data_IF_681485162942
#
_entry.id   IF_681485162942
#
_cell.length_a   1.000
_cell.length_b   1.000
_cell.length_c   1.000
_cell.angle_alpha   90.00
_cell.angle_beta   90.00
_cell.angle_gamma   90.00
#
_symmetry.space_group_name_H-M   'P 1'
#
loop_
_entity.id
_entity.type
_entity.pdbx_description
1 polymer ?
#
# COMPACT_ATOMS: atom_id res chain seq x y z
N UNK A 1 15.88 54.95 -33.84
CA UNK A 1 16.61 53.36 -33.86
C UNK A 1 16.01 52.63 -32.71
N UNK A 2 14.66 52.32 -33.35
CA UNK A 2 13.80 51.19 -32.84
C UNK A 2 14.27 49.88 -32.90
N UNK A 3 14.57 49.06 -31.88
CA UNK A 3 15.58 47.53 -32.03
C UNK A 3 13.93 46.81 -31.96
N UNK A 4 13.77 45.57 -33.01
CA UNK A 4 13.22 44.83 -33.09
C UNK A 4 12.81 43.72 -31.83
N UNK A 5 12.00 43.33 -31.49
CA UNK A 5 12.27 42.07 -30.36
C UNK A 5 12.37 41.05 -31.04
N UNK A 6 13.25 39.94 -30.85
CA UNK A 6 13.44 38.54 -31.10
C UNK A 6 12.05 37.67 -31.24
N UNK A 7 11.17 37.44 -32.37
CA UNK A 7 10.41 36.38 -32.60
C UNK A 7 10.39 35.09 -31.52
N UNK A 8 9.57 35.49 -30.75
CA UNK A 8 9.57 33.68 -29.73
C UNK A 8 8.99 32.57 -30.87
N UNK A 9 9.52 31.66 -31.34
CA UNK A 9 8.68 30.54 -32.60
C UNK A 9 7.98 29.46 -31.48
N UNK A 10 7.05 29.89 -31.57
CA UNK A 10 6.05 28.92 -30.88
C UNK A 10 6.53 27.59 -31.09
N UNK A 11 6.64 26.47 -30.24
CA UNK A 11 7.10 24.73 -30.84
C UNK A 11 5.82 24.62 -30.81
N UNK A 12 5.71 24.12 -32.54
CA UNK A 12 4.41 23.87 -32.80
C UNK A 12 3.94 22.36 -31.51
N UNK A 13 2.83 21.98 -31.71
CA UNK A 13 2.17 21.10 -30.74
C UNK A 13 2.77 19.50 -31.05
N UNK A 14 2.92 19.14 -32.38
CA UNK A 14 3.85 18.24 -33.06
C UNK A 14 5.29 17.87 -32.38
N UNK A 15 5.86 19.08 -31.91
CA UNK A 15 7.51 18.92 -30.94
C UNK A 15 7.66 18.91 -29.72
N UNK A 16 6.38 19.49 -29.19
CA UNK A 16 5.89 18.75 -28.18
C UNK A 16 5.86 17.64 -27.73
N UNK A 17 4.98 17.26 -28.42
CA UNK A 17 4.24 15.84 -28.11
C UNK A 17 5.48 14.48 -28.82
N UNK A 18 6.43 14.78 -29.71
CA UNK A 18 7.80 14.11 -30.08
C UNK A 18 8.61 14.42 -28.78
N UNK A 19 8.93 15.30 -27.98
CA UNK A 19 9.65 15.27 -27.03
C UNK A 19 9.04 14.67 -25.87
N UNK A 20 7.69 14.83 -25.72
CA UNK A 20 7.52 14.38 -24.48
C UNK A 20 7.30 12.50 -24.25
N UNK A 21 7.10 12.30 -25.62
CA UNK A 21 6.89 10.64 -26.26
C UNK A 21 8.84 10.41 -25.94
N UNK A 22 9.87 11.16 -26.44
CA UNK A 22 10.84 10.51 -26.52
C UNK A 22 11.38 10.48 -24.70
N UNK A 23 11.08 11.89 -24.15
CA UNK A 23 11.27 12.10 -23.05
C UNK A 23 10.66 10.99 -21.76
N UNK A 24 9.91 10.10 -22.12
CA UNK A 24 9.16 9.12 -21.69
C UNK A 24 9.46 8.12 -22.06
N UNK A 25 10.38 7.41 -23.07
CA UNK A 25 10.70 6.59 -23.43
C UNK A 25 11.90 5.96 -23.17
N UNK A 26 12.78 7.20 -22.42
CA UNK A 26 13.59 7.17 -21.99
C UNK A 26 13.62 6.84 -20.13
N UNK A 27 12.97 7.51 -19.70
CA UNK A 27 12.59 7.74 -18.23
C UNK A 27 12.09 6.19 -17.79
N UNK A 28 11.44 6.23 -18.28
CA UNK A 28 9.90 4.97 -17.73
C UNK A 28 11.29 3.54 -17.55
N UNK A 29 12.24 3.18 -18.71
CA UNK A 29 12.75 2.07 -18.41
C UNK A 29 14.00 2.60 -17.24
N UNK A 30 14.68 3.65 -17.18
CA UNK A 30 15.88 3.77 -15.96
C UNK A 30 15.18 3.60 -14.93
N UNK A 31 13.84 4.33 -14.97
CA UNK A 31 12.77 4.67 -13.17
C UNK A 31 12.77 2.81 -13.02
N UNK A 32 12.42 2.05 -13.76
CA UNK A 32 12.04 0.78 -13.69
C UNK A 32 13.03 -0.17 -13.46
N UNK A 33 13.96 -0.35 -13.97
CA UNK A 33 15.16 -0.79 -13.22
C UNK A 33 16.03 -0.59 -11.94
N UNK A 34 15.89 1.10 -11.76
CA UNK A 34 16.02 1.46 -10.77
C UNK A 34 15.62 1.01 -9.36
N UNK A 35 14.07 1.13 -9.23
CA UNK A 35 13.15 0.48 -8.57
C UNK A 35 13.36 -0.98 -8.04
N UNK A 36 13.74 -1.70 -9.24
CA UNK A 36 14.18 -3.23 -9.58
C UNK A 36 15.76 -3.58 -9.05
N UNK A 37 16.41 -2.22 -9.23
CA UNK A 37 17.75 -2.60 -8.50
C UNK A 37 17.88 -2.51 -6.72
N UNK A 38 16.86 -0.91 -6.59
CA UNK A 38 16.34 -0.68 -4.70
C UNK A 38 16.19 -2.17 -4.48
N UNK A 39 14.88 -2.98 -5.00
CA UNK A 39 14.19 -3.54 -4.02
C UNK A 39 15.08 -5.25 -3.82
N UNK A 40 15.90 -5.49 -5.48
CA UNK A 40 16.32 -6.86 -4.97
C UNK A 40 17.76 -6.51 -3.86
N UNK A 41 18.18 -5.24 -4.11
CA UNK A 41 19.52 -5.35 -3.20
C UNK A 41 18.77 -5.22 -1.59
N UNK A 42 17.76 -4.70 -1.32
CA UNK A 42 16.88 -4.48 0.13
C UNK A 42 16.80 -5.73 0.47
N UNK A 43 16.06 -7.31 -0.61
CA UNK A 43 15.87 -8.16 -0.72
C UNK A 43 17.16 -9.23 -0.46
N UNK A 44 18.01 -8.79 -0.95
CA UNK A 44 19.18 -9.57 -0.55
C UNK A 44 19.82 -9.57 0.69
N UNK A 45 20.02 -7.83 0.78
CA UNK A 45 20.44 -7.86 2.11
C UNK A 45 19.91 -8.36 3.77
N UNK A 46 18.09 -8.02 3.29
CA UNK A 46 17.69 -8.44 4.88
C UNK A 46 16.84 -9.96 5.07
N UNK A 47 16.78 -10.81 3.46
CA UNK A 47 16.23 -11.68 3.75
C UNK A 47 17.41 -12.75 4.64
N UNK A 48 18.29 -12.81 4.45
CA UNK A 48 19.55 -13.66 5.23
C UNK A 48 19.29 -13.10 6.66
N UNK A 49 18.86 -11.90 7.16
CA UNK A 49 19.41 -11.31 8.39
C UNK A 49 17.72 -11.93 9.31
N UNK A 50 16.76 -11.73 8.57
CA UNK A 50 15.34 -12.25 8.73
C UNK A 50 15.58 -13.77 8.82
N UNK A 51 16.07 -14.85 8.04
CA UNK A 51 16.17 -16.32 8.25
C UNK A 51 16.76 -17.23 9.05
N UNK A 52 17.79 -15.99 9.72
CA UNK A 52 18.32 -16.75 10.86
C UNK A 52 18.55 -15.54 11.81
N UNK A 53 17.23 -15.29 12.34
CA UNK A 53 17.32 -14.35 13.26
C UNK A 53 16.98 -15.40 14.73
N UNK A 54 16.82 -16.07 14.73
CA UNK A 54 16.03 -17.09 15.97
C UNK A 54 17.88 -18.11 16.07
N UNK A 55 18.88 -18.53 15.17
CA UNK A 55 19.21 -19.15 15.23
C UNK A 55 20.36 -19.50 16.39
N UNK A 56 20.50 -18.18 16.83
CA UNK A 56 21.29 -18.31 18.17
C UNK A 56 21.07 -18.89 19.01
N UNK A 57 21.36 -20.17 19.43
CA UNK A 57 21.12 -21.04 20.56
C UNK A 57 20.60 -19.94 22.18
N UNK A 58 21.69 -18.86 22.20
CA UNK A 58 21.72 -17.87 23.55
C UNK A 58 20.49 -16.43 23.58
N UNK A 59 20.21 -16.68 22.13
CA UNK A 59 18.60 -15.54 21.61
C UNK A 59 19.80 -14.53 22.08
N UNK A 60 20.88 -14.11 22.47
CA UNK A 60 21.99 -12.65 23.21
C UNK A 60 22.36 -12.18 21.84
N UNK A 61 22.77 -12.84 20.72
CA UNK A 61 22.82 -11.46 19.39
C UNK A 61 22.60 -12.44 18.41
N UNK A 62 21.51 -12.00 17.50
CA UNK A 62 21.22 -12.40 16.17
C UNK A 62 22.16 -11.79 14.93
N UNK A 63 22.54 -12.25 14.21
CA UNK A 63 23.01 -11.83 12.64
C UNK A 63 22.59 -10.30 12.40
N UNK A 64 21.16 -9.73 12.23
CA UNK A 64 20.72 -8.81 12.70
C UNK A 64 21.25 -7.67 13.22
N UNK A 65 21.41 -7.77 14.58
CA UNK A 65 21.66 -7.14 15.71
C UNK A 65 23.45 -7.02 15.75
N UNK A 66 24.60 -7.96 15.28
CA UNK A 66 25.51 -7.63 15.10
C UNK A 66 26.17 -6.70 13.51
N UNK A 67 24.84 -7.02 12.50
CA UNK A 67 25.18 -6.10 11.35
C UNK A 67 24.86 -4.39 11.57
N UNK A 68 23.51 -4.14 13.13
CA UNK A 68 23.50 -2.98 13.31
C UNK A 68 24.10 -2.56 13.98
N UNK A 69 25.03 -3.03 14.92
CA UNK A 69 26.09 -2.99 15.74
C UNK A 69 27.22 -2.31 14.96
N UNK A 70 27.60 -2.76 13.55
CA UNK A 70 28.71 -2.13 12.37
C UNK A 70 28.04 -1.29 12.04
N UNK A 71 26.98 -0.90 11.74
CA UNK A 71 26.49 -0.18 10.62
C UNK A 71 25.97 1.43 11.32
N UNK A 72 25.31 1.13 12.49
CA UNK A 72 24.66 2.40 13.42
C UNK A 72 25.81 2.38 14.58
N UNK A 73 25.36 1.65 15.12
CA UNK A 73 26.67 1.66 16.57
C UNK A 73 26.51 0.58 17.38
N UNK A 74 27.14 -0.15 18.38
CA UNK A 74 27.01 -1.11 19.38
C UNK A 74 25.64 -0.59 20.35
N UNK A 75 25.49 0.51 20.95
CA UNK A 75 24.43 1.42 21.51
C UNK A 75 22.88 1.24 21.32
N UNK A 76 22.91 1.41 19.76
CA UNK A 76 21.33 0.99 19.26
C UNK A 76 21.35 -0.25 18.77
N UNK A 77 22.45 -1.00 19.15
CA UNK A 77 21.81 -2.58 18.31
C UNK A 77 21.33 -3.52 19.85
N UNK A 78 22.02 -2.89 20.81
CA UNK A 78 21.99 -3.70 22.29
C UNK A 78 21.46 -2.95 23.46
N UNK A 79 21.86 -1.85 23.31
CA UNK A 79 21.30 -0.63 24.58
C UNK A 79 19.83 -0.61 24.66
N UNK A 80 19.50 0.63 25.45
CA UNK A 80 18.28 0.33 25.95
C UNK A 80 17.22 0.67 25.08
N UNK A 81 15.79 0.29 24.40
CA UNK A 81 15.38 0.04 23.51
C UNK A 81 15.87 -1.21 22.30
N UNK A 82 16.48 -1.36 22.70
CA UNK A 82 16.99 -2.38 21.65
C UNK A 82 16.61 -3.42 21.34
N UNK A 83 15.48 -3.84 21.85
CA UNK A 83 14.52 -5.08 22.01
C UNK A 83 14.90 -6.24 22.35
N UNK A 84 16.77 -6.39 22.30
CA UNK A 84 17.35 -7.51 22.40
C UNK A 84 17.40 -8.09 24.44
N UNK A 85 18.02 -8.98 24.52
CA UNK A 85 17.79 -9.57 25.85
C UNK A 85 18.81 -8.59 26.38
N UNK A 86 19.73 -7.71 26.69
CA UNK A 86 20.80 -6.67 27.06
C UNK A 86 19.80 -5.59 27.40
N UNK A 87 17.92 -5.27 26.63
CA UNK A 87 17.66 -3.72 26.41
C UNK A 87 17.19 -3.74 28.49
N UNK A 88 17.36 -3.27 29.34
CA UNK A 88 17.12 -2.57 30.43
C UNK A 88 15.70 -2.78 30.82
N UNK A 89 15.01 -1.87 29.82
CA UNK A 89 13.70 -2.18 30.48
C UNK A 89 13.11 -3.29 29.92
N UNK A 90 13.52 -4.73 29.79
CA UNK A 90 13.49 -5.36 28.77
C UNK A 90 12.93 -6.17 27.62
N UNK A 91 14.27 -6.81 27.36
CA UNK A 91 14.09 -7.00 25.50
C UNK A 91 12.40 -7.79 24.72
N UNK A 92 11.91 -7.27 23.60
CA UNK A 92 10.97 -7.74 22.69
C UNK A 92 11.07 -9.45 22.55
N UNK A 93 12.97 -9.77 22.28
CA UNK A 93 12.93 -10.80 22.55
C UNK A 93 12.37 -11.95 23.84
N UNK A 94 12.40 -11.66 25.12
CA UNK A 94 11.53 -12.53 25.78
C UNK A 94 9.85 -12.80 25.64
N UNK A 95 9.58 -11.90 25.12
CA UNK A 95 8.15 -11.96 24.13
C UNK A 95 7.90 -12.81 22.93
N UNK A 96 9.31 -12.54 22.75
CA UNK A 96 9.50 -13.34 21.05
C UNK A 96 10.04 -15.07 21.49
N UNK A 97 10.34 -15.16 21.97
CA UNK A 97 10.89 -16.44 22.88
C UNK A 97 9.41 -17.37 23.47
N UNK A 98 8.60 -16.58 24.11
CA UNK A 98 6.74 -17.16 24.37
C UNK A 98 6.08 -17.15 23.30
N UNK A 99 6.81 -16.72 22.21
CA UNK A 99 5.55 -16.91 20.97
C UNK A 99 6.52 -17.28 20.14
N UNK A 100 7.98 -18.04 20.15
CA UNK A 100 8.69 -18.88 19.63
C UNK A 100 8.46 -19.59 18.10
N UNK A 101 7.55 -20.38 18.16
CA UNK A 101 6.84 -21.01 16.94
C UNK A 101 6.13 -20.27 15.81
N UNK A 102 5.65 -19.16 16.53
CA UNK A 102 5.08 -17.92 15.89
C UNK A 102 6.13 -17.52 15.06
N UNK A 103 7.00 -17.08 15.92
CA UNK A 103 7.82 -15.96 14.98
C UNK A 103 8.80 -16.74 14.43
N UNK A 104 9.50 -17.88 14.62
CA UNK A 104 10.28 -18.26 13.60
C UNK A 104 9.68 -19.00 12.56
N UNK A 105 8.36 -19.19 12.21
CA UNK A 105 7.90 -19.53 11.36
C UNK A 105 7.26 -18.65 10.22
N UNK A 106 7.18 -17.38 10.81
CA UNK A 106 7.15 -15.93 10.40
C UNK A 106 8.61 -15.12 9.82
N UNK A 107 9.67 -15.41 10.20
CA UNK A 107 10.69 -15.16 9.94
C UNK A 107 11.47 -15.78 8.58
N UNK A 108 11.14 -17.12 8.76
CA UNK A 108 11.22 -18.18 8.04
C UNK A 108 10.60 -17.73 6.78
N UNK A 109 9.25 -17.84 6.85
CA UNK A 109 8.27 -17.63 5.69
C UNK A 109 8.38 -16.39 5.29
N UNK A 110 8.48 -15.21 5.79
CA UNK A 110 8.90 -14.00 5.73
C UNK A 110 9.73 -13.81 4.35
N UNK A 111 11.11 -14.36 4.86
CA UNK A 111 12.64 -14.07 3.88
C UNK A 111 12.22 -15.20 2.94
N UNK A 112 11.32 -15.99 2.61
CA UNK A 112 11.11 -17.17 1.20
C UNK A 112 10.07 -16.23 0.63
N UNK A 113 9.09 -15.53 1.00
CA UNK A 113 8.79 -14.45 0.57
C UNK A 113 8.77 -13.34 -0.45
N UNK A 114 9.67 -12.63 0.70
CA UNK A 114 10.40 -11.52 -0.14
C UNK A 114 11.41 -12.08 -1.46
N UNK A 115 12.04 -13.10 -1.23
CA UNK A 115 12.69 -13.95 -2.42
C UNK A 115 11.85 -14.31 -3.42
N UNK A 116 11.13 -14.91 -2.97
CA UNK A 116 9.91 -15.79 -3.94
C UNK A 116 9.57 -14.59 -4.81
N UNK A 117 9.23 -13.11 -4.08
CA UNK A 117 8.41 -12.16 -5.55
C UNK A 117 8.92 -11.66 -5.75
N UNK A 118 10.70 -11.57 -5.94
CA UNK A 118 11.28 -10.48 -7.36
C UNK A 118 10.92 -11.11 -8.34
N UNK A 119 10.85 -13.09 -8.54
CA UNK A 119 10.78 -13.31 -10.15
C UNK A 119 9.01 -13.71 -10.23
N UNK A 120 8.36 -13.12 -9.74
CA UNK A 120 7.12 -13.00 -9.60
C UNK A 120 6.96 -12.20 -10.55
N UNK A 121 7.24 -10.55 -11.00
CA UNK A 121 7.06 -9.98 -11.60
C UNK A 121 8.27 -9.72 -13.16
N UNK A 122 8.67 -10.78 -13.43
CA UNK A 122 9.58 -10.94 -14.45
C UNK A 122 8.71 -11.23 -15.62
N UNK A 123 8.97 -10.73 -17.02
CA UNK A 123 7.96 -11.14 -17.89
C UNK A 123 8.67 -12.90 -18.64
N UNK A 124 9.84 -12.96 -18.62
CA UNK A 124 10.16 -13.74 -19.06
C UNK A 124 8.88 -15.58 -18.17
N UNK A 125 9.43 -15.32 -17.15
CA UNK A 125 8.74 -15.99 -16.73
C UNK A 125 7.55 -16.51 -16.52
N UNK A 126 6.84 -15.11 -16.43
CA UNK A 126 5.27 -15.16 -16.92
C UNK A 126 4.92 -15.58 -17.58
N UNK A 127 5.45 -15.33 -19.13
CA UNK A 127 4.74 -15.98 -20.27
C UNK A 127 5.42 -17.08 -21.05
N UNK A 128 7.16 -17.11 -20.85
CA UNK A 128 7.70 -18.70 -21.24
C UNK A 128 7.74 -19.44 -19.83
N UNK A 129 7.99 -19.34 -19.23
CA UNK A 129 8.05 -20.64 -18.13
C UNK A 129 6.86 -20.29 -17.22
N UNK A 130 5.31 -20.71 -17.45
CA UNK A 130 4.72 -19.74 -17.01
C UNK A 130 4.27 -21.27 -15.98
N UNK A 131 4.69 -22.38 -16.41
CA UNK A 131 4.27 -23.60 -14.94
C UNK A 131 5.72 -23.09 -13.64
N UNK A 132 6.97 -22.85 -13.79
CA UNK A 132 7.43 -22.16 -13.12
C UNK A 132 7.16 -20.72 -12.04
N UNK A 133 6.37 -20.18 -12.70
CA UNK A 133 6.26 -18.97 -12.27
C UNK A 133 4.66 -19.25 -11.33
N UNK A 134 3.89 -20.16 -11.81
CA UNK A 134 2.54 -20.79 -10.89
C UNK A 134 2.86 -21.80 -9.97
N UNK A 135 4.23 -22.17 -9.98
CA UNK A 135 4.87 -23.25 -9.12
C UNK A 135 5.62 -22.29 -7.90
N UNK A 136 6.06 -21.13 -8.02
CA UNK A 136 6.73 -20.23 -7.07
C UNK A 136 5.60 -18.80 -6.73
N UNK A 137 4.76 -18.78 -7.35
CA UNK A 137 3.46 -18.06 -6.75
C UNK A 137 2.87 -19.18 -5.72
N UNK A 138 2.15 -20.23 -6.00
CA UNK A 138 1.67 -20.75 -5.07
C UNK A 138 2.69 -21.22 -3.60
N UNK A 139 4.17 -21.36 -4.04
CA UNK A 139 4.79 -21.27 -2.67
C UNK A 139 4.94 -19.53 -1.90
N UNK A 140 4.66 -18.85 -2.79
CA UNK A 140 4.48 -17.72 -2.38
C UNK A 140 3.41 -17.16 -1.29
N UNK A 141 1.94 -18.02 -1.77
CA UNK A 141 0.89 -17.89 -1.57
C UNK A 141 0.78 -18.51 -0.13
N UNK A 142 1.27 -19.81 0.15
CA UNK A 142 1.54 -20.80 1.41
C UNK A 142 2.17 -20.27 2.09
N UNK A 143 3.89 -19.18 1.47
CA UNK A 143 4.35 -18.40 2.98
C UNK A 143 3.32 -16.95 3.37
N UNK A 144 3.16 -16.29 2.37
CA UNK A 144 1.90 -15.53 3.01
C UNK A 144 0.82 -16.17 4.38
N UNK A 145 0.27 -16.97 3.85
CA UNK A 145 -0.75 -17.44 4.53
C UNK A 145 0.13 -17.57 5.71
N UNK A 146 1.22 -18.95 5.79
CA UNK A 146 2.34 -18.70 7.07
C UNK A 146 2.67 -17.53 8.35
N UNK A 147 2.95 -16.58 7.25
CA UNK A 147 2.67 -15.01 7.86
C UNK A 147 1.92 -14.63 8.48
N UNK A 148 0.83 -14.39 7.45
CA UNK A 148 -0.39 -14.33 8.53
C UNK A 148 -1.24 -14.65 9.45
N UNK A 149 -0.88 -15.89 9.67
CA UNK A 149 -1.33 -16.58 10.95
C UNK A 149 -0.24 -16.24 12.06
N UNK A 150 1.08 -17.09 11.65
CA UNK A 150 2.35 -16.24 12.54
C UNK A 150 1.88 -15.07 13.32
N UNK A 151 1.77 -14.04 12.20
CA UNK A 151 1.67 -12.72 13.00
C UNK A 151 0.26 -12.25 13.83
N UNK A 152 -0.66 -13.08 13.54
CA UNK A 152 -2.35 -12.73 14.26
C UNK A 152 -2.05 -13.45 15.30
N UNK A 153 -1.58 -14.76 15.66
CA UNK A 153 -1.32 -15.49 16.81
C UNK A 153 0.00 -14.37 17.59
N UNK A 154 1.16 -13.89 17.60
CA UNK A 154 1.94 -13.28 17.85
C UNK A 154 0.99 -12.42 18.77
N UNK A 155 0.26 -11.25 17.33
CA UNK A 155 -0.48 -10.02 18.12
C UNK A 155 -1.48 -10.50 19.00
N UNK A 156 -2.14 -11.47 18.89
CA UNK A 156 -3.49 -12.16 19.55
C UNK A 156 -3.25 -12.38 21.77
N UNK A 157 -1.34 -12.76 21.43
CA UNK A 157 -0.75 -12.60 22.69
C UNK A 157 0.07 -11.47 23.09
N UNK A 158 0.60 -10.74 22.47
CA UNK A 158 1.17 -9.51 22.51
C UNK A 158 0.54 -8.65 23.15
N UNK A 159 -0.34 -8.11 21.99
CA UNK A 159 -1.60 -7.30 22.34
C UNK A 159 -1.89 -6.30 23.09
N UNK A 160 -3.22 -7.03 23.35
CA UNK A 160 -3.93 -7.56 25.22
C UNK A 160 -3.20 -6.73 26.09
N UNK A 161 -1.75 -7.48 26.28
CA UNK A 161 -0.63 -6.80 27.16
C UNK A 161 0.09 -5.18 27.05
N UNK A 162 0.01 -5.09 26.01
CA UNK A 162 0.56 -3.79 25.79
C UNK A 162 2.21 -4.00 25.37
N UNK A 163 2.47 -5.81 25.01
CA UNK A 163 3.91 -5.82 25.39
C UNK A 163 4.47 -5.85 23.50
N UNK A 164 4.11 -5.08 22.40
CA UNK A 164 4.60 -4.94 21.52
C UNK A 164 5.56 -4.14 21.35
N UNK A 165 6.60 -4.43 20.85
CA UNK A 165 7.53 -3.21 20.70
C UNK A 165 7.13 -1.85 19.84
N UNK A 166 7.65 -1.38 20.29
CA UNK A 166 7.22 0.55 19.85
C UNK A 166 5.54 0.60 20.61
N UNK A 167 4.89 0.17 21.24
CA UNK A 167 4.07 0.49 21.66
C UNK A 167 2.87 0.56 20.90
N UNK A 168 1.61 0.35 20.96
CA UNK A 168 -0.08 0.31 20.78
C UNK A 168 -0.18 1.09 19.12
N UNK A 169 0.70 2.22 18.86
CA UNK A 169 0.76 2.20 16.91
C UNK A 169 1.05 1.58 16.74
N UNK A 170 2.16 0.71 16.66
CA UNK A 170 2.78 -0.07 15.93
C UNK A 170 2.18 -1.58 15.71
N UNK A 171 2.22 -2.03 17.14
CA UNK A 171 0.69 -3.11 17.16
C UNK A 171 -0.19 -2.51 16.24
N UNK A 172 -1.25 -1.68 15.83
CA UNK A 172 -2.01 -1.29 15.45
C UNK A 172 -1.64 -1.64 13.88
N UNK A 173 -0.44 -0.76 13.33
CA UNK A 173 0.30 -0.96 12.14
C UNK A 173 0.66 -2.42 11.40
N UNK A 174 1.10 -3.09 12.60
CA UNK A 174 1.31 -4.69 12.49
C UNK A 174 -0.05 -5.28 12.12
N UNK A 175 -1.50 -5.11 13.03
CA UNK A 175 -2.52 -5.41 12.44
C UNK A 175 -2.86 -5.19 11.49
N UNK A 176 -3.22 -4.04 10.90
CA UNK A 176 -3.61 -3.55 9.94
C UNK A 176 -2.73 -4.15 8.43
N UNK A 177 -1.82 -4.28 8.25
CA UNK A 177 -0.61 -4.67 7.49
C UNK A 177 -1.10 -6.11 7.56
N UNK A 178 -1.53 -6.80 8.72
CA UNK A 178 -1.56 -8.27 8.58
C UNK A 178 -3.22 -8.82 7.76
N UNK A 179 -4.32 -8.00 8.33
CA UNK A 179 -5.38 -7.76 7.73
C UNK A 179 -4.86 -7.41 6.13
N UNK A 180 -4.51 -6.05 5.34
CA UNK A 180 -4.16 -5.94 4.56
C UNK A 180 -3.34 -6.70 3.64
N UNK A 181 -2.28 -7.55 4.59
CA UNK A 181 -1.28 -8.79 3.52
C UNK A 181 -2.66 -10.03 2.83
N UNK A 182 -3.59 -10.62 3.87
CA UNK A 182 -4.25 -11.43 3.71
C UNK A 182 -5.40 -10.77 2.56
N UNK A 183 -5.92 -9.86 3.12
CA UNK A 183 -6.84 -8.94 1.79
C UNK A 183 -7.18 -8.77 0.53
N UNK A 184 -5.59 -8.22 0.35
CA UNK A 184 -5.05 -8.25 -0.91
C UNK A 184 -4.98 -9.61 -1.67
N UNK A 185 -4.39 -10.35 -1.24
CA UNK A 185 -4.22 -11.78 -1.70
C UNK A 185 -5.39 -12.38 -1.75
N UNK A 186 -6.22 -12.22 -0.96
CA UNK A 186 -7.40 -12.87 -1.37
C UNK A 186 -8.10 -12.66 -2.91
N UNK A 187 -7.60 -10.75 -2.95
CA UNK A 187 -8.46 -10.40 -4.07
C UNK A 187 -7.73 -10.44 -5.26
N UNK A 188 -6.10 -10.68 -5.24
CA UNK A 188 -5.66 -11.10 -5.48
C UNK A 188 -5.84 -12.55 -6.39
N UNK A 189 -6.24 -13.70 -5.70
CA UNK A 189 -6.98 -15.07 -6.28
C UNK A 189 -8.19 -15.28 -6.92
N UNK A 190 -8.98 -13.87 -6.31
CA UNK A 190 -10.17 -13.92 -6.21
C UNK A 190 -10.22 -13.21 -8.34
N UNK A 191 -9.23 -12.62 -8.08
CA UNK A 191 -9.29 -11.31 -9.76
C UNK A 191 -8.72 -12.67 -10.78
N UNK A 192 -8.11 -13.49 -10.25
CA UNK A 192 -7.16 -14.75 -11.28
C UNK A 192 -8.37 -15.68 -11.62
N UNK A 193 -9.01 -16.23 -10.58
CA UNK A 193 -9.73 -17.62 -10.77
C UNK A 193 -11.31 -16.33 -11.75
N UNK A 194 -11.43 -15.39 -11.88
CA UNK A 194 -11.85 -14.62 -12.94
C UNK A 194 -11.53 -14.30 -13.91
N UNK A 195 -10.12 -14.60 -14.43
CA UNK A 195 -9.08 -14.71 -15.68
C UNK A 195 -9.22 -12.88 -15.58
N UNK A 196 -9.41 -12.25 -14.51
CA UNK A 196 -8.89 -11.00 -14.76
C UNK A 196 -7.13 -10.44 -14.48
N UNK A 197 -6.38 -11.08 -14.90
CA UNK A 197 -5.06 -10.55 -15.04
C UNK A 197 -4.38 -9.48 -14.60
N UNK A 198 -5.31 -8.26 -15.20
CA UNK A 198 -4.98 -7.12 -14.90
C UNK A 198 -5.12 -6.68 -13.20
N UNK A 199 -6.59 -6.95 -12.65
CA UNK A 199 -7.01 -6.84 -11.64
C UNK A 199 -6.10 -7.62 -10.44
N UNK A 200 -5.38 -9.16 -10.99
CA UNK A 200 -4.47 -9.80 -10.21
C UNK A 200 -3.15 -9.66 -9.90
N UNK A 201 -2.73 -8.72 -10.93
CA UNK A 201 -1.25 -7.94 -10.88
C UNK A 201 -1.70 -7.25 -10.01
N UNK A 202 -2.41 -6.32 -9.86
CA UNK A 202 -2.34 -5.28 -9.10
C UNK A 202 -2.43 -5.43 -7.93
N UNK A 203 -3.26 -5.93 -7.62
CA UNK A 203 -3.11 -6.63 -6.04
C UNK A 203 -1.77 -7.47 -5.79
N UNK A 204 -1.37 -7.87 -6.52
CA UNK A 204 -0.17 -8.92 -6.40
C UNK A 204 1.30 -7.73 -6.19
N UNK A 205 1.13 -6.66 -6.51
CA UNK A 205 2.34 -5.54 -6.48
C UNK A 205 1.64 -5.24 -5.14
N UNK A 206 0.45 -4.72 -4.58
CA UNK A 206 0.41 -4.11 -3.39
C UNK A 206 0.90 -5.15 -2.45
N UNK A 207 0.28 -6.18 -2.50
CA UNK A 207 0.31 -7.52 -1.76
C UNK A 207 2.25 -7.54 -1.50
N UNK A 208 2.75 -7.91 -2.54
CA UNK A 208 4.28 -7.32 -2.46
C UNK A 208 4.79 -6.77 -1.80
N UNK A 209 4.53 -5.01 -2.21
CA UNK A 209 4.90 -4.08 -1.13
C UNK A 209 4.53 -4.21 0.25
N UNK A 210 3.41 -4.74 0.78
CA UNK A 210 3.24 -4.46 1.97
C UNK A 210 4.44 -5.81 2.39
N UNK A 211 4.48 -6.75 1.91
CA UNK A 211 5.35 -8.05 2.42
C UNK A 211 6.46 -6.90 2.67
N UNK A 212 7.39 -5.96 1.54
CA UNK A 212 8.66 -5.48 1.71
C UNK A 212 8.74 -4.60 2.99
N UNK A 213 7.05 -4.48 3.98
CA UNK A 213 7.24 -3.62 5.15
C UNK A 213 8.82 -3.62 6.39
N UNK A 214 9.02 -5.11 6.27
CA UNK A 214 9.82 -5.31 7.38
C UNK A 214 11.53 -4.78 6.64
N UNK A 215 11.63 -5.03 5.93
CA UNK A 215 12.62 -4.56 4.46
C UNK A 215 12.96 -2.61 4.41
N UNK A 216 12.14 -2.24 4.44
CA UNK A 216 11.36 -0.90 4.09
C UNK A 216 11.95 -0.30 5.90
N UNK A 217 11.53 -1.19 7.07
CA UNK A 217 11.92 -1.03 8.39
C UNK A 217 13.21 -0.54 8.51
N UNK A 218 14.05 -1.80 8.05
CA UNK A 218 15.30 -1.96 8.41
C UNK A 218 16.30 -1.00 7.50
N UNK A 219 15.96 -0.45 6.46
CA UNK A 219 16.69 0.58 6.08
C UNK A 219 16.16 2.08 6.74
N UNK A 220 15.42 2.09 6.94
CA UNK A 220 14.92 3.01 8.46
C UNK A 220 15.98 3.27 9.20
N UNK A 221 15.84 2.11 9.91
CA UNK A 221 16.92 1.86 11.01
C UNK A 221 18.30 2.24 11.03
N UNK A 222 19.03 1.37 10.09
CA UNK A 222 19.72 2.58 9.13
C UNK A 222 20.76 3.53 9.43
N UNK A 223 19.46 4.16 8.31
CA UNK A 223 19.79 5.63 8.03
C UNK A 223 19.48 6.48 9.04
N UNK A 224 18.26 6.34 9.74
CA UNK A 224 17.92 7.48 11.15
C UNK A 224 18.42 6.88 12.33
N UNK A 225 18.85 5.74 12.17
CA UNK A 225 20.25 4.96 13.16
C UNK A 225 21.07 6.41 13.42
N UNK A 226 21.97 6.50 12.23
CA UNK A 226 22.91 7.18 11.80
C UNK A 226 22.23 8.32 12.32
N UNK A 227 21.67 9.16 11.89
CA UNK A 227 21.12 10.84 11.69
C UNK A 227 20.52 10.90 13.16
N UNK A 228 19.94 10.59 14.10
CA UNK A 228 18.85 11.15 14.92
C UNK A 228 19.33 10.55 16.28
N UNK A 229 20.16 9.75 16.50
CA UNK A 229 20.81 9.48 17.61
C UNK A 229 19.64 9.43 18.69
N UNK A 230 18.30 8.58 18.23
CA UNK A 230 17.35 8.37 18.93
C UNK A 230 17.49 6.24 19.23
N UNK A 231 16.93 5.99 20.26
CA UNK A 231 16.95 4.49 20.54
C UNK A 231 16.46 3.61 19.39
N UNK A 232 16.54 2.46 18.85
CA UNK A 232 15.78 1.92 18.15
C UNK A 232 14.12 1.91 18.23
N UNK A 233 13.74 1.58 19.67
CA UNK A 233 12.44 1.64 19.97
C UNK A 233 11.49 3.06 19.29
N UNK A 234 12.04 4.16 19.37
CA UNK A 234 11.92 5.33 19.18
C UNK A 234 11.79 5.54 17.42
N UNK A 235 12.96 4.88 16.70
CA UNK A 235 13.37 5.29 15.14
C UNK A 235 12.21 4.23 14.72
N UNK A 236 11.97 3.13 15.37
CA UNK A 236 11.22 1.72 14.51
C UNK A 236 9.77 2.46 14.22
N UNK A 237 9.01 3.28 15.72
CA UNK A 237 8.19 3.71 15.59
C UNK A 237 7.73 4.92 14.71
N UNK A 238 8.44 6.20 14.44
CA UNK A 238 8.33 6.84 13.55
C UNK A 238 8.34 6.50 12.01
N UNK A 239 9.35 5.22 11.89
CA UNK A 239 9.75 4.40 10.57
C UNK A 239 8.14 3.82 10.53
N UNK A 240 7.65 3.54 11.16
CA UNK A 240 6.13 2.91 10.63
C UNK A 240 4.97 3.72 10.38
N UNK A 241 5.53 4.80 10.89
CA UNK A 241 4.33 6.07 10.39
C UNK A 241 4.94 6.58 9.29
N UNK A 242 5.95 6.42 8.91
CA UNK A 242 5.99 6.72 7.14
C UNK A 242 6.03 5.86 6.19
N UNK A 243 6.09 4.49 6.74
CA UNK A 243 6.09 3.31 5.73
C UNK A 243 4.57 2.88 5.50
N UNK A 244 3.91 3.08 6.43
CA UNK A 244 2.19 2.84 6.12
C UNK A 244 1.44 3.05 4.85
N UNK A 245 1.19 4.88 4.53
CA UNK A 245 1.08 5.26 3.50
C UNK A 245 2.09 5.24 1.94
N UNK A 246 3.69 5.48 2.62
CA UNK A 246 4.40 5.31 1.48
C UNK A 246 4.19 3.81 0.68
N UNK A 247 3.94 2.50 1.43
CA UNK A 247 4.08 1.29 0.84
C UNK A 247 2.76 0.85 -0.60
N UNK A 248 1.73 1.66 0.36
CA UNK A 248 0.80 1.76 -0.61
C UNK A 248 0.64 2.92 -1.99
N UNK A 249 1.48 4.06 -1.73
CA UNK A 249 2.13 5.35 -2.67
C UNK A 249 3.17 4.63 -3.80
N UNK A 250 3.56 3.75 -2.97
CA UNK A 250 5.34 3.36 -3.79
C UNK A 250 4.02 2.31 -5.13
N UNK A 251 3.14 1.13 -4.87
CA UNK A 251 3.00 1.05 -5.62
C UNK A 251 1.74 1.20 -6.15
N UNK A 252 1.01 2.17 -6.06
CA UNK A 252 0.15 3.46 -6.92
C UNK A 252 1.04 3.57 -8.22
N UNK A 253 2.25 4.31 -7.55
CA UNK A 253 3.19 5.28 -8.43
C UNK A 253 4.47 3.72 -9.88
N UNK A 254 4.67 2.84 -9.22
CA UNK A 254 5.05 1.62 -10.03
C UNK A 254 3.75 0.96 -10.89
N UNK A 255 2.52 0.83 -10.42
CA UNK A 255 1.30 0.24 -11.28
C UNK A 255 1.02 1.58 -12.26
N UNK A 256 0.84 2.76 -12.53
CA UNK A 256 0.67 3.57 -12.89
C UNK A 256 1.33 3.98 -14.05
N UNK A 257 3.08 3.39 -13.81
CA UNK A 257 3.73 4.02 -15.17
C UNK A 257 3.70 2.62 -16.14
N UNK A 258 3.25 1.02 -15.33
CA UNK A 258 3.28 0.14 -16.50
C UNK A 258 1.81 0.09 -17.10
N UNK A 259 0.84 -0.15 -16.30
CA UNK A 259 -0.67 -0.28 -16.57
C UNK A 259 -1.55 0.72 -16.45
N UNK A 260 -2.61 0.65 -17.99
CA UNK A 260 -3.26 1.69 -18.19
C UNK A 260 -4.66 0.88 -17.91
N UNK A 261 -5.77 1.10 -16.99
CA UNK A 261 -6.91 0.88 -17.27
C UNK A 261 -8.16 2.03 -18.14
N UNK A 262 -9.26 1.06 -18.11
CA UNK A 262 -10.18 1.78 -18.46
C UNK A 262 -10.90 2.85 -18.22
N UNK A 263 -11.11 4.03 -18.21
CA UNK A 263 -11.72 4.96 -17.24
C UNK A 263 -13.36 4.80 -16.41
N UNK A 264 -13.69 5.01 -15.20
CA UNK A 264 -14.84 4.81 -14.98
C UNK A 264 -15.83 6.16 -14.76
N UNK A 265 -17.15 6.23 -15.52
CA UNK A 265 -17.67 7.65 -15.49
C UNK A 265 -18.48 7.39 -13.80
N UNK A 266 -18.38 6.33 -12.92
CA UNK A 266 -18.63 6.57 -11.45
C UNK A 266 -18.06 7.28 -10.77
N UNK A 267 -16.70 7.08 -10.55
CA UNK A 267 -15.64 7.29 -10.08
C UNK A 267 -15.12 8.81 -10.30
N UNK A 268 -15.52 9.30 -11.75
CA UNK A 268 -14.83 10.45 -12.04
C UNK A 268 -16.46 11.44 -11.97
N UNK A 269 -17.49 11.25 -11.07
CA UNK A 269 -18.81 11.70 -11.33
C UNK A 269 -18.66 13.18 -10.08
N UNK A 270 -18.98 13.75 -9.98
CA UNK A 270 -19.74 15.10 -9.21
C UNK A 270 -19.47 14.20 -8.23
N UNK A 271 -21.04 13.76 -8.00
CA UNK A 271 -21.76 12.95 -7.03
C UNK A 271 -20.93 12.24 -5.80
N UNK A 272 -20.01 11.65 -6.83
CA UNK A 272 -19.24 10.91 -5.99
C UNK A 272 -17.80 11.43 -5.48
N UNK A 273 -17.50 12.45 -5.94
CA UNK A 273 -16.56 13.35 -5.56
C UNK A 273 -16.93 14.14 -4.06
N UNK A 274 -18.22 14.79 -4.21
CA UNK A 274 -18.86 15.37 -3.04
C UNK A 274 -19.26 14.46 -2.03
N UNK A 275 -19.44 12.99 -2.30
CA UNK A 275 -19.87 11.76 -1.30
C UNK A 275 -18.27 11.71 -0.51
N UNK A 276 -17.08 11.94 -1.13
CA UNK A 276 -16.09 11.57 -0.59
C UNK A 276 -15.69 13.11 0.13
N UNK A 277 -15.85 14.13 -0.03
CA UNK A 277 -16.17 15.50 0.56
C UNK A 277 -16.73 15.46 1.65
N UNK A 278 -17.92 15.46 1.46
CA UNK A 278 -18.64 15.00 2.78
C UNK A 278 -18.22 14.10 3.85
N UNK A 279 -18.05 13.18 3.71
CA UNK A 279 -17.20 12.01 4.15
C UNK A 279 -16.41 12.52 5.25
N UNK A 280 -15.10 13.38 4.35
CA UNK A 280 -14.11 14.01 5.01
C UNK A 280 -14.83 14.82 6.20
N UNK A 281 -15.49 15.74 5.43
CA UNK A 281 -16.07 16.99 6.58
C UNK A 281 -16.61 16.22 7.73
N UNK A 282 -17.21 15.44 7.27
CA UNK A 282 -18.16 14.52 8.84
C UNK A 282 -17.12 14.14 9.63
N UNK A 283 -15.90 13.45 8.81
CA UNK A 283 -14.79 13.12 9.49
C UNK A 283 -14.23 13.73 10.70
N UNK A 284 -14.06 15.02 10.07
CA UNK A 284 -13.61 16.15 10.55
C UNK A 284 -14.36 16.65 12.27
N UNK A 285 -15.19 17.02 11.89
CA UNK A 285 -16.56 17.26 12.35
C UNK A 285 -16.34 16.35 13.77
N UNK A 286 -16.28 15.51 13.51
CA UNK A 286 -16.32 13.89 14.18
C UNK A 286 -14.91 14.33 14.88
N UNK A 287 -13.75 14.38 14.65
CA UNK A 287 -12.28 14.44 15.19
C UNK A 287 -12.08 15.47 16.47
N UNK A 288 -12.95 16.63 15.75
CA UNK A 288 -13.00 17.99 16.47
C UNK A 288 -13.47 17.98 17.74
N UNK A 289 -14.84 17.21 17.56
CA UNK A 289 -15.99 17.17 18.89
C UNK A 289 -15.68 16.16 19.58
N UNK A 290 -15.32 15.29 19.26
CA UNK A 290 -15.31 13.58 19.86
C UNK A 290 -14.23 13.04 19.64
N UNK A 291 -13.07 13.45 18.67
CA UNK A 291 -11.68 12.82 19.02
C UNK A 291 -10.57 12.75 19.99
N UNK A 292 -9.78 11.97 19.80
CA UNK A 292 -8.54 11.33 20.72
C UNK A 292 -8.15 13.03 21.05
N UNK A 293 -7.58 13.97 22.28
CA UNK A 293 -6.89 15.21 22.42
C UNK A 293 -5.75 15.13 21.58
N UNK A 294 -5.25 15.85 20.99
CA UNK A 294 -4.20 16.04 20.46
C UNK A 294 -2.84 16.43 21.41
N UNK A 295 -2.36 15.49 22.21
CA UNK A 295 -1.56 15.99 22.74
C UNK A 295 0.01 16.12 21.99
N UNK A 296 0.19 15.60 20.94
CA UNK A 296 1.52 16.34 19.77
C UNK A 296 2.30 14.72 20.63
N UNK A 297 2.21 13.83 21.31
CA UNK A 297 2.99 12.47 21.51
C UNK A 297 4.34 13.34 22.46
N UNK A 298 5.35 12.42 22.69
CA UNK A 298 6.35 12.39 22.98
C UNK A 298 7.56 13.49 22.28
N UNK A 299 7.09 12.98 20.79
CA UNK A 299 7.99 13.85 19.70
C UNK A 299 7.02 14.37 18.30
N UNK A 300 6.38 15.49 18.74
CA UNK A 300 5.37 16.13 17.95
C UNK A 300 6.04 16.19 16.29
N UNK A 301 7.19 17.20 16.67
CA UNK A 301 8.22 17.18 15.10
C UNK A 301 8.09 16.45 14.94
N UNK A 302 8.89 14.50 15.39
CA UNK A 302 9.19 13.84 14.66
C UNK A 302 7.66 13.18 13.93
N UNK A 303 6.88 13.05 14.52
CA UNK A 303 5.22 12.74 14.12
C UNK A 303 5.03 13.70 12.50
N UNK A 304 5.24 14.67 12.87
CA UNK A 304 5.25 15.57 11.76
C UNK A 304 6.20 15.61 10.53
N UNK A 305 7.40 15.27 10.48
CA UNK A 305 8.08 15.11 9.14
C UNK A 305 7.79 13.68 9.04
N UNK A 306 7.25 12.79 9.78
CA UNK A 306 7.32 10.96 9.28
C UNK A 306 6.16 11.06 8.23
N UNK A 307 4.91 12.00 8.46
CA UNK A 307 3.69 12.09 7.97
C UNK A 307 3.37 12.99 6.67
N UNK A 308 4.02 14.54 7.21
CA UNK A 308 3.46 15.39 6.88
C UNK A 308 4.03 16.07 5.53
N UNK A 309 5.08 15.88 5.12
CA UNK A 309 5.75 16.05 4.12
C UNK A 309 5.56 14.70 3.23
N UNK A 310 5.29 13.57 3.32
CA UNK A 310 4.57 12.79 2.05
C UNK A 310 3.27 13.08 1.58
N UNK A 311 2.23 13.55 2.76
CA UNK A 311 0.90 13.25 2.20
C UNK A 311 0.72 14.78 1.71
N UNK A 312 1.78 15.57 1.80
CA UNK A 312 2.01 17.02 0.91
C UNK A 312 2.18 16.63 -1.03
N UNK A 313 3.07 16.01 -0.59
CA UNK A 313 3.57 15.67 -2.01
C UNK A 313 2.38 14.51 -2.64
N UNK A 314 1.51 13.46 -1.75
CA UNK A 314 0.63 12.61 -2.59
C UNK A 314 -0.36 13.57 -3.26
N UNK A 315 -0.37 14.83 -2.12
CA UNK A 315 -1.61 16.08 -2.39
C UNK A 315 -1.36 16.41 -3.83
N UNK A 316 -0.33 17.18 -3.70
CA UNK A 316 0.57 17.83 -5.10
C UNK A 316 0.22 17.04 -6.39
N UNK A 317 1.16 15.79 -6.23
CA UNK A 317 1.35 14.93 -7.11
C UNK A 317 -0.22 14.31 -8.13
N UNK A 318 -0.98 14.08 -7.14
CA UNK A 318 -2.36 13.36 -7.71
C UNK A 318 -2.95 14.20 -8.17
N UNK A 319 -2.71 15.84 -7.71
CA UNK A 319 -3.90 16.81 -8.28
C UNK A 319 -2.76 17.06 -9.48
N UNK A 320 -1.57 17.77 -9.65
CA UNK A 320 -1.00 17.69 -10.68
C UNK A 320 -0.95 16.58 -12.20
N UNK A 321 -0.81 15.56 -11.72
CA UNK A 321 -0.87 14.56 -12.30
C UNK A 321 -2.56 13.87 -12.96
N UNK A 322 -3.61 14.12 -12.19
CA UNK A 322 -4.96 14.18 -12.54
C UNK A 322 -5.27 15.47 -13.76
N UNK A 323 -4.88 17.02 -13.25
CA UNK A 323 -4.76 17.68 -14.39
C UNK A 323 -4.14 17.74 -15.81
N UNK A 324 -2.70 17.58 -15.59
CA UNK A 324 -2.10 16.86 -16.91
C UNK A 324 -2.88 15.80 -17.54
N UNK A 325 -3.45 14.86 -17.31
CA UNK A 325 -4.01 13.80 -17.54
C UNK A 325 -5.65 13.92 -18.72
N UNK A 326 -6.38 14.50 -17.85
CA UNK A 326 -7.51 15.78 -17.90
C UNK A 326 -6.99 16.11 -19.27
N UNK A 327 -5.92 17.50 -19.07
CA UNK A 327 -5.57 18.14 -20.49
C UNK A 327 -5.29 17.07 -21.68
N UNK A 328 -4.86 16.38 -21.45
CA UNK A 328 -4.44 14.96 -22.78
C UNK A 328 -5.06 14.34 -23.04
N UNK A 329 -6.62 14.41 -22.65
CA UNK A 329 -7.36 13.36 -23.24
C UNK A 329 -7.30 11.88 -22.03
N UNK A 330 -6.40 12.06 -21.44
CA UNK A 330 -6.14 10.56 -21.04
C UNK A 330 -7.55 10.57 -19.30
N UNK A 331 -8.61 10.07 -20.14
CA UNK A 331 -9.56 9.67 -18.95
C UNK A 331 -9.29 8.83 -18.11
N UNK A 332 -8.70 8.02 -18.37
CA UNK A 332 -8.07 6.27 -17.74
C UNK A 332 -7.10 6.62 -16.49
N UNK A 333 -6.36 7.33 -17.21
CA UNK A 333 -5.49 8.14 -15.85
C UNK A 333 -5.80 9.29 -15.15
N UNK A 334 -6.73 9.59 -15.94
CA UNK A 334 -7.58 10.87 -14.99
C UNK A 334 -8.26 10.07 -14.07
N UNK A 335 -8.86 9.02 -14.35
CA UNK A 335 -9.59 8.36 -13.11
C UNK A 335 -9.03 7.93 -12.27
N UNK A 336 -7.95 7.67 -12.19
CA UNK A 336 -7.14 6.57 -11.08
C UNK A 336 -6.85 7.94 -10.40
N UNK A 337 -5.95 8.81 -10.88
CA UNK A 337 -5.15 9.86 -9.36
C UNK A 337 -6.46 10.75 -9.11
N UNK A 338 -8.21 11.36 -9.74
CA UNK A 338 -8.83 11.55 -9.01
C UNK A 338 -9.62 10.40 -7.71
N UNK A 339 -9.56 9.21 -8.43
CA UNK A 339 -9.72 7.74 -7.25
C UNK A 339 -9.04 8.07 -6.01
N UNK A 340 -7.55 8.36 -5.98
CA UNK A 340 -6.64 8.58 -4.98
C UNK A 340 -6.80 9.49 -4.36
N UNK A 341 -6.76 11.01 -5.34
CA UNK A 341 -7.54 11.77 -4.32
C UNK A 341 -8.33 11.98 -3.50
N UNK A 342 -9.99 11.45 -3.90
CA UNK A 342 -10.50 11.00 -2.80
C UNK A 342 -10.35 10.86 -1.81
N UNK A 343 -9.69 9.52 -1.83
CA UNK A 343 -8.84 8.79 -1.07
C UNK A 343 -8.43 9.64 -0.02
N UNK A 344 -7.49 10.41 -0.13
CA UNK A 344 -6.90 11.41 0.80
C UNK A 344 -8.35 12.63 1.09
N UNK A 345 -9.25 12.51 0.88
CA UNK A 345 -9.97 13.48 0.75
C UNK A 345 -11.28 13.67 2.00
N UNK A 346 -11.41 11.84 1.90
CA UNK A 346 -12.21 10.93 2.65
C UNK A 346 -11.34 10.74 4.11
N UNK A 347 -10.04 10.54 3.58
CA UNK A 347 -9.19 10.39 5.14
C UNK A 347 -9.40 10.40 6.65
N UNK A 348 -10.17 11.65 6.73
CA UNK A 348 -11.02 11.71 7.74
C UNK A 348 -11.69 11.14 8.16
N UNK A 349 -12.59 10.70 7.74
CA UNK A 349 -13.34 9.35 8.24
C UNK A 349 -13.11 7.79 8.27
N UNK A 350 -12.05 7.62 7.92
CA UNK A 350 -10.96 6.57 8.04
C UNK A 350 -10.28 6.85 9.02
N UNK A 351 -9.96 7.80 9.53
CA UNK A 351 -9.40 7.91 10.89
C UNK A 351 -10.48 7.75 12.46
N UNK A 352 -12.02 7.80 12.04
CA UNK A 352 -13.23 7.72 12.62
C UNK A 352 -12.93 5.99 13.11
N UNK A 353 -13.27 5.36 11.90
CA UNK A 353 -13.26 4.00 11.42
C UNK A 353 -11.96 3.36 12.80
N UNK A 354 -10.68 3.86 12.14
CA UNK A 354 -9.58 3.61 12.66
C UNK A 354 -9.71 4.02 14.48
N UNK A 355 -10.34 5.00 14.89
CA UNK A 355 -10.58 5.14 16.41
C UNK A 355 -11.47 4.32 16.89
N UNK A 356 -12.38 3.95 16.75
CA UNK A 356 -13.43 2.82 17.19
C UNK A 356 -12.10 1.36 17.30
N UNK A 357 -11.93 0.74 15.89
CA UNK A 357 -11.21 -0.21 16.11
C UNK A 357 -10.10 -0.36 17.05
N UNK A 358 -9.26 1.17 17.36
CA UNK A 358 -8.09 1.03 18.28
C UNK A 358 -8.35 0.62 19.42
N UNK A 359 -9.66 1.66 19.67
CA UNK A 359 -10.06 1.53 20.86
C UNK A 359 -10.98 0.35 21.61
N UNK A 360 -11.37 0.00 20.93
CA UNK A 360 -12.61 -0.50 21.46
C UNK A 360 -12.59 -2.08 21.39
N UNK A 361 -11.98 -2.15 19.75
CA UNK A 361 -11.58 -3.37 19.87
C UNK A 361 -10.46 -4.44 20.10
N UNK A 362 -9.29 -3.05 19.42
CA UNK A 362 -7.93 -3.62 20.06
C UNK A 362 -7.48 -2.93 21.48
N UNK A 363 -8.35 -2.41 22.05
CA UNK A 363 -8.47 -1.72 23.54
C UNK A 363 -6.96 -0.83 23.83
N UNK A 364 -6.16 -0.32 22.80
CA UNK A 364 -4.83 0.85 23.01
C UNK A 364 -4.83 1.78 23.49
N UNK A 365 -3.63 2.15 24.16
CA UNK A 365 -3.98 3.90 25.56
C UNK A 365 -4.51 4.40 24.50
N UNK A 366 -5.00 5.30 25.38
CA UNK A 366 -5.89 6.62 25.00
C UNK A 366 -4.15 7.89 24.76
N UNK A 367 -3.39 7.74 25.13
CA UNK A 367 -2.07 8.32 24.86
C UNK A 367 -1.77 8.06 23.29
N UNK A 368 -2.07 6.57 22.90
CA UNK A 368 -1.63 6.47 21.05
C UNK A 368 -2.77 6.36 20.55
N UNK A 369 -3.84 6.80 20.90
CA UNK A 369 -5.35 7.16 19.77
C UNK A 369 -5.06 7.68 18.86
N UNK A 370 -4.53 9.17 19.05
CA UNK A 370 -4.35 10.38 18.43
C UNK A 370 -3.45 10.20 17.22
N UNK A 371 -2.15 9.16 17.59
CA UNK A 371 -1.44 8.78 16.59
C UNK A 371 -2.12 7.88 15.64
N UNK A 372 -2.66 6.72 16.17
CA UNK A 372 -2.87 5.85 15.44
C UNK A 372 -4.39 6.69 14.34
N UNK A 373 -5.17 7.54 14.63
CA UNK A 373 -6.29 7.55 14.18
C UNK A 373 -5.81 8.50 13.11
N UNK A 374 -4.73 9.37 13.10
CA UNK A 374 -4.29 10.39 11.88
C UNK A 374 -3.35 9.64 10.58
N UNK A 375 -2.64 8.87 11.59
CA UNK A 375 -1.63 8.07 10.58
C UNK A 375 -2.58 6.71 9.38
N UNK A 376 -3.43 5.93 10.37
CA UNK A 376 -4.43 5.19 9.83
C UNK A 376 -5.30 5.88 8.76
N UNK A 377 -6.24 7.21 9.29
CA UNK A 377 -6.67 7.66 8.35
C UNK A 377 -6.52 7.61 7.05
N UNK A 378 -5.07 8.69 6.89
CA UNK A 378 -3.93 8.62 5.93
C UNK A 378 -3.91 7.28 5.03
N UNK A 379 -3.86 6.49 6.06
CA UNK A 379 -2.99 4.64 4.87
C UNK A 379 -4.14 3.84 4.88
N UNK A 380 -5.14 3.88 5.05
CA UNK A 380 -6.48 3.63 5.09
C UNK A 380 -7.04 4.37 3.57
N UNK A 381 -7.04 5.64 4.16
CA UNK A 381 -7.27 6.70 2.47
C UNK A 381 -7.34 6.09 1.43
N UNK A 382 -5.87 6.44 1.28
CA UNK A 382 -4.84 5.33 -0.17
C UNK A 382 -5.68 4.22 -0.18
N UNK A 383 -5.13 3.39 1.13
CA UNK A 383 -5.81 1.59 0.35
C UNK A 383 -7.13 1.21 -0.15
N UNK A 384 -8.40 2.13 0.65
CA UNK A 384 -9.36 1.82 0.19
C UNK A 384 -9.37 2.54 -1.32
N UNK A 385 -8.90 3.49 -1.45
CA UNK A 385 -9.01 4.00 -3.10
C UNK A 385 -8.37 3.43 -3.87
N UNK A 386 -6.96 2.64 -4.00
CA UNK A 386 -6.72 1.80 -4.47
C UNK A 386 -7.58 0.52 -5.00
N UNK A 387 -8.48 0.04 -3.76
CA UNK A 387 -9.32 -1.11 -3.72
C UNK A 387 -10.44 -0.50 -4.80
N UNK A 388 -11.03 0.42 -4.62
CA UNK A 388 -12.03 0.84 -5.10
C UNK A 388 -12.03 1.30 -6.52
N UNK A 389 -10.58 1.68 -6.77
CA UNK A 389 -10.10 1.54 -8.71
C UNK A 389 -10.18 0.58 -9.20
N UNK A 390 -9.49 -0.19 -8.35
CA UNK A 390 -9.38 -1.38 -8.83
C UNK A 390 -10.08 -2.25 -9.52
N UNK A 391 -11.42 -2.30 -8.61
CA UNK A 391 -12.64 -3.21 -8.62
C UNK A 391 -13.82 -2.71 -9.21
N UNK A 392 -13.66 -1.18 -9.52
CA UNK A 392 -14.29 -0.10 -10.12
C UNK A 392 -14.21 -0.54 -12.07
N UNK A 393 -12.66 -0.65 -12.10
CA UNK A 393 -12.56 -0.57 -13.77
C UNK A 393 -12.31 -1.98 -14.07
N UNK A 394 -12.24 -2.91 -12.87
CA UNK A 394 -12.11 -4.35 -13.42
C UNK A 394 -13.21 -5.13 -14.67
N UNK A 395 -12.40 -6.21 -15.26
CA UNK A 395 -13.23 -7.07 -16.28
C UNK A 395 -14.77 -7.53 -15.35
N UNK A 396 -14.73 -7.42 -14.31
CA UNK A 396 -15.96 -8.14 -13.48
C UNK A 396 -17.12 -6.81 -13.68
N UNK A 397 -15.94 -5.51 -13.04
CA UNK A 397 -17.12 -4.73 -13.29
C UNK A 397 -17.73 -4.10 -15.03
N UNK A 398 -17.13 -4.61 -15.50
CA UNK A 398 -17.65 -3.96 -16.83
C UNK A 398 -18.49 -5.45 -17.49
N UNK A 399 -18.33 -6.32 -17.05
CA UNK A 399 -19.29 -7.82 -17.98
C UNK A 399 -20.85 -7.46 -17.21
N UNK A 400 -20.62 -7.15 -15.54
CA UNK A 400 -22.18 -6.86 -14.84
C UNK A 400 -22.86 -5.59 -15.66
N UNK A 401 -22.10 -4.31 -15.90
CA UNK A 401 -22.35 -3.33 -16.94
C UNK A 401 -23.12 -3.37 -18.10
N UNK A 402 -22.45 -4.54 -18.84
CA UNK A 402 -22.62 -4.93 -20.33
C UNK A 402 -24.05 -5.58 -19.93
N UNK A 403 -24.17 -6.83 -19.10
CA UNK A 403 -25.61 -7.66 -18.43
C UNK A 403 -26.58 -6.54 -18.26
N UNK A 404 -26.54 -5.60 -17.39
CA UNK A 404 -27.48 -4.78 -17.20
C UNK A 404 -27.97 -3.62 -18.19
N UNK A 405 -26.71 -2.79 -19.02
CA UNK A 405 -27.52 -2.25 -20.02
C UNK A 405 -28.02 -3.17 -21.23
N UNK A 406 -28.09 -4.44 -21.44
CA UNK A 406 -28.74 -5.59 -22.15
C UNK A 406 -30.01 -5.57 -21.74
N UNK A 407 -30.16 -5.89 -20.34
CA UNK A 407 -31.41 -6.05 -20.05
C UNK A 407 -32.41 -4.80 -19.92
N UNK A 408 -31.70 -3.55 -19.21
CA UNK A 408 -32.62 -2.51 -19.48
C UNK A 408 -33.10 -2.66 -20.67
N UNK A 409 -31.93 -2.51 -22.07
CA UNK A 409 -32.76 -2.24 -23.37
C UNK A 409 -33.38 -2.98 -23.62
N UNK A 410 -33.55 -4.02 -23.16
CA UNK A 410 -34.25 -5.72 -23.61
C UNK A 410 -35.74 -4.91 -22.46
N UNK A 411 -36.04 -4.35 -21.80
CA UNK A 411 -36.99 -3.87 -21.24
C UNK A 411 -37.89 -2.37 -21.55
N UNK A 412 -36.62 -1.54 -22.58
CA UNK A 412 -37.23 -0.24 -23.16
C UNK A 412 -37.38 -0.64 -24.24
N UNK A 413 -37.63 -1.76 -25.32
CA UNK A 413 -37.59 -1.91 -26.46
C UNK A 413 -38.92 -1.86 -26.74
N UNK A 414 -40.17 -1.22 -26.63
CA UNK A 414 -41.27 -1.09 -27.33
C UNK A 414 -41.53 -1.84 -29.02
N UNK A 415 -40.39 -2.02 -29.59
CA UNK A 415 -40.75 -3.11 -30.68
C UNK A 415 -40.55 -4.54 -30.95
N UNK A 416 -40.24 -4.94 -29.61
CA UNK A 416 -39.67 -6.00 -29.53
C UNK A 416 -41.29 -7.03 -29.18
N UNK A 417 -42.42 -6.18 -28.61
CA UNK A 417 -43.75 -6.89 -28.54
C UNK A 417 -44.44 -7.27 -30.01
N UNK A 418 -44.25 -5.91 -30.83
CA UNK A 418 -44.68 -5.27 -32.26
C UNK A 418 -43.56 -6.72 -33.66
N UNK A 419 -42.39 -6.89 -33.56
CA UNK A 419 -41.90 -7.81 -33.88
C UNK A 419 -42.31 -9.49 -33.57
N UNK A 420 -42.52 -9.70 -32.34
CA UNK A 420 -43.47 -10.94 -32.08
C UNK A 420 -44.71 -11.29 -32.89
N UNK A 421 -45.48 -10.47 -33.14
CA UNK A 421 -46.95 -9.92 -33.89
C UNK A 421 -46.58 -10.21 -34.90
N UNK A 422 -45.61 -9.91 -35.62
CA UNK A 422 -45.54 -9.51 -37.59
C UNK A 422 -44.72 -11.18 -37.37
N UNK A 423 -44.38 -11.75 -37.04
CA UNK A 423 -43.38 -13.42 -37.31
C UNK A 423 -44.75 -14.28 -37.16
N UNK A 424 -45.71 -13.82 -36.63
CA UNK A 424 -47.15 -14.68 -36.90
C UNK A 424 -47.98 -14.79 -37.30
N UNK A 425 -47.61 -13.72 -38.43
CA UNK A 425 -49.01 -13.04 -39.22
C UNK A 425 -48.43 -14.11 -40.70
N UNK A 426 -47.04 -14.46 -40.60
CA UNK A 426 -46.16 -15.21 -42.26
C UNK A 426 -46.41 -16.33 -42.27
N UNK A 427 -47.28 -16.92 -41.44
CA UNK A 427 -47.46 -18.36 -41.54
C UNK A 427 -49.19 -18.88 -42.44
N UNK A 428 -50.01 -18.34 -42.33
CA UNK A 428 -51.37 -18.19 -43.25
C UNK A 428 -51.52 -17.17 -44.73
N UNK A 429 -51.21 -17.97 -45.69
CA UNK A 429 -51.44 -17.80 -46.75
C UNK A 429 -51.23 -19.44 -47.61
#
# INVERSE_FOLDING_TARGET
MLSAAPVQVQRSNTDIMEQDKKANNDFVPVYKRTVQVIVISMVIFFAPLSFTYFFDETHTSNLSDKVLAILVNPEFAYGEGSATLSDINGGQMRIFLRNLTAMVSHTIAGSIAIVLGLPQFNTTLQFRYPAIHRFLGRLYILCALTISWSSRTFLADAMPKHEVFSGDLFAYMLWSLSHGVLGTLALAIYAIWNRDIGSHREFMVLNYAFMLSAPVLRVAWVILGQLWGETKYIINLYSSIFSGPFLVAASIFYLRQQHVRPSSSLLISSKFRLAAIASGLLGLLFQITKGPSFNGGPYPKAFLLALGPQLACYILLFATLARAAKRRGDMGSYTAWITYQNGLISAPMWSVLSLYVARDILRCSEESLWMITVTEGFSQGLFSSFVIYVLATSKLANARRHTIYSEEREVTDPWKELKKLKINKSYVS
#
